data_IF_391550601643
#
_entry.id   IF_391550601643
#
_cell.length_a   1.000
_cell.length_b   1.000
_cell.length_c   1.000
_cell.angle_alpha   90.00
_cell.angle_beta   90.00
_cell.angle_gamma   90.00
#
_symmetry.space_group_name_H-M   'P 1'
#
loop_
_entity.id
_entity.type
_entity.pdbx_description
1 polymer ?
#
# COMPACT_ATOMS: atom_id res chain seq x y z
N UNK A 1 -5.60 1.48 23.81
CA UNK A 1 -5.19 0.93 23.07
C UNK A 1 -5.10 1.87 21.51
N UNK A 2 -5.55 3.09 21.29
CA UNK A 2 -5.36 3.49 19.74
C UNK A 2 -3.84 4.18 19.89
N UNK A 3 -3.64 4.48 21.42
CA UNK A 3 -2.36 5.34 21.42
C UNK A 3 -1.51 4.45 21.22
N UNK A 4 -1.31 3.51 21.48
CA UNK A 4 -0.41 2.02 21.72
C UNK A 4 -0.20 1.85 20.08
N UNK A 5 -1.50 1.79 19.31
CA UNK A 5 -1.00 1.36 17.90
C UNK A 5 -0.49 2.78 16.65
N UNK A 6 -1.02 3.94 17.20
CA UNK A 6 -0.51 5.18 16.61
C UNK A 6 1.49 5.37 16.84
N UNK A 7 1.83 5.02 18.34
CA UNK A 7 2.84 5.07 18.27
C UNK A 7 4.19 3.60 17.87
N UNK A 8 3.29 3.08 17.50
CA UNK A 8 4.07 1.54 16.73
C UNK A 8 3.90 2.25 15.14
N UNK A 9 2.77 2.34 14.65
CA UNK A 9 2.88 3.05 13.05
C UNK A 9 3.71 4.36 12.91
N UNK A 10 4.19 5.33 13.88
CA UNK A 10 4.53 6.34 13.54
C UNK A 10 5.96 6.24 12.84
N UNK A 11 6.49 5.83 13.45
CA UNK A 11 8.33 5.16 13.25
C UNK A 11 8.32 4.28 11.71
N UNK A 12 7.23 3.56 11.39
CA UNK A 12 6.90 2.73 10.30
C UNK A 12 6.73 3.69 8.73
N UNK A 13 5.90 4.91 9.30
CA UNK A 13 5.40 6.21 8.25
C UNK A 13 6.91 7.16 7.94
N UNK A 14 7.95 6.83 9.21
CA UNK A 14 9.09 7.91 8.83
C UNK A 14 10.10 6.98 7.83
N UNK A 15 9.90 5.68 8.08
CA UNK A 15 10.92 4.45 7.29
C UNK A 15 9.92 4.64 6.29
N UNK A 16 8.89 4.36 5.92
CA UNK A 16 7.95 4.01 4.65
C UNK A 16 8.54 5.56 3.63
N UNK A 17 8.64 6.67 4.56
CA UNK A 17 9.34 8.08 3.42
C UNK A 17 10.20 7.88 3.22
N UNK A 18 11.01 7.88 3.89
CA UNK A 18 12.72 7.95 3.51
C UNK A 18 12.64 6.84 2.57
N UNK A 19 12.13 5.62 2.68
CA UNK A 19 12.27 4.25 1.24
C UNK A 19 11.60 4.91 0.03
N UNK A 20 10.67 5.85 0.03
CA UNK A 20 10.24 6.42 -1.25
C UNK A 20 10.84 7.74 -1.76
N UNK A 21 11.57 8.44 -1.04
CA UNK A 21 12.23 9.56 -1.43
C UNK A 21 13.58 9.03 -1.29
N UNK A 22 14.50 7.80 -1.14
CA UNK A 22 15.46 7.72 -1.45
C UNK A 22 15.23 6.91 -2.79
N UNK A 23 13.82 5.89 -3.22
CA UNK A 23 13.87 5.06 -4.54
C UNK A 23 13.51 6.65 -5.79
N UNK A 24 12.85 7.71 -5.33
CA UNK A 24 12.63 8.31 -6.08
C UNK A 24 14.12 9.49 -6.59
N UNK A 25 14.86 9.88 -5.49
CA UNK A 25 15.66 10.23 -6.01
C UNK A 25 16.89 8.83 -7.07
N UNK A 26 17.26 8.04 -6.77
CA UNK A 26 18.03 6.98 -7.49
C UNK A 26 16.87 7.24 -8.95
N UNK A 27 15.65 7.01 -8.84
CA UNK A 27 14.69 6.70 -9.85
C UNK A 27 15.07 8.27 -11.02
N UNK A 28 15.21 9.12 -10.55
CA UNK A 28 15.89 10.40 -11.21
C UNK A 28 16.83 10.62 -11.53
N UNK A 29 17.94 10.44 -10.73
CA UNK A 29 19.60 10.10 -10.85
C UNK A 29 19.96 9.63 -11.45
N UNK A 30 19.36 7.94 -11.65
CA UNK A 30 19.96 6.82 -12.46
C UNK A 30 19.42 7.02 -13.85
N UNK A 31 18.16 6.55 -13.71
CA UNK A 31 17.19 6.17 -14.95
C UNK A 31 16.84 7.59 -15.37
N UNK A 32 16.91 8.94 -15.04
CA UNK A 32 16.81 9.99 -15.44
C UNK A 32 15.23 10.27 -15.62
N UNK A 33 14.16 9.52 -14.82
CA UNK A 33 13.22 9.50 -15.30
C UNK A 33 12.14 11.12 -14.49
N UNK A 34 11.58 10.80 -15.54
CA UNK A 34 10.90 12.87 -15.31
C UNK A 34 9.56 12.69 -14.79
N UNK A 35 9.77 13.79 -13.79
CA UNK A 35 8.72 13.85 -12.64
C UNK A 35 7.76 14.87 -13.12
N UNK A 36 6.85 14.51 -13.54
CA UNK A 36 6.01 15.82 -14.64
C UNK A 36 4.77 16.02 -13.97
N UNK A 37 4.43 15.26 -12.59
CA UNK A 37 3.27 16.07 -11.65
C UNK A 37 3.74 16.65 -10.41
N UNK A 38 2.65 16.98 -9.88
CA UNK A 38 2.66 17.49 -8.56
C UNK A 38 3.16 16.87 -7.37
N UNK A 39 4.28 17.46 -7.02
CA UNK A 39 5.33 16.36 -5.99
C UNK A 39 4.72 16.21 -4.54
N UNK A 40 3.83 17.55 -4.19
CA UNK A 40 3.11 17.43 -3.25
C UNK A 40 2.09 16.77 -2.92
N UNK A 41 0.68 16.29 -4.00
CA UNK A 41 0.55 15.28 -4.57
C UNK A 41 0.64 14.18 -4.51
N UNK A 42 1.88 13.71 -4.88
CA UNK A 42 2.41 12.35 -4.66
C UNK A 42 2.80 11.99 -3.78
N UNK A 43 3.45 13.48 -2.79
CA UNK A 43 3.39 12.83 -1.38
C UNK A 43 2.45 12.42 -0.35
N UNK A 44 1.38 12.79 -0.43
CA UNK A 44 0.33 12.85 0.17
C UNK A 44 -0.03 11.68 -0.36
N UNK A 45 -0.24 10.83 -1.81
CA UNK A 45 -0.97 10.05 -1.57
C UNK A 45 -0.43 8.98 -1.24
N UNK A 46 1.06 8.85 -1.36
CA UNK A 46 2.11 7.84 -0.68
C UNK A 46 1.71 7.33 0.54
N UNK A 47 1.48 8.62 1.77
CA UNK A 47 1.04 8.64 3.24
C UNK A 47 -0.03 7.21 2.76
N UNK A 48 -1.41 7.68 2.08
CA UNK A 48 -2.31 6.71 1.91
C UNK A 48 -2.22 5.54 1.58
N UNK A 49 -0.55 4.82 0.91
CA UNK A 49 -0.82 4.00 0.32
C UNK A 49 0.35 3.18 2.04
N UNK A 50 1.37 3.87 2.55
CA UNK A 50 2.05 3.28 3.40
C UNK A 50 1.31 3.10 4.99
N UNK A 51 -0.07 4.09 5.12
CA UNK A 51 -0.94 3.54 5.84
C UNK A 51 -1.56 2.54 5.31
N UNK A 52 -2.27 2.11 4.31
CA UNK A 52 -3.16 0.79 3.93
C UNK A 52 -1.75 -0.49 3.96
N UNK A 53 -0.57 -0.41 3.58
CA UNK A 53 0.34 -1.44 4.18
C UNK A 53 0.38 -1.45 5.46
N UNK A 54 0.60 -0.54 6.26
CA UNK A 54 0.43 -0.88 7.90
C UNK A 54 -0.66 -1.39 8.54
N UNK A 55 -2.21 -0.80 7.71
CA UNK A 55 -2.42 -1.54 8.45
C UNK A 55 -3.23 -3.14 7.76
N UNK A 56 -2.63 -3.37 6.78
CA UNK A 56 -2.32 -4.98 6.70
C UNK A 56 -1.24 -5.56 7.12
N UNK A 57 -0.47 -5.10 7.43
CA UNK A 57 0.50 -5.21 8.81
C UNK A 57 0.09 -5.73 10.32
N UNK A 58 -0.54 -5.04 10.55
CA UNK A 58 -1.64 -5.25 11.96
C UNK A 58 -2.37 -6.24 11.33
N UNK A 59 -3.46 -6.20 10.41
CA UNK A 59 -4.33 -6.93 10.13
C UNK A 59 -3.63 -8.61 10.29
N UNK A 60 -2.71 -9.04 9.67
CA UNK A 60 -1.59 -10.23 9.63
C UNK A 60 -0.99 -10.25 11.23
N UNK A 61 -0.28 -9.65 12.20
CA UNK A 61 -0.21 -9.15 13.22
C UNK A 61 -0.93 -9.94 14.07
N UNK A 62 -1.99 -9.20 14.02
CA UNK A 62 -3.13 -10.02 14.96
C UNK A 62 -3.75 -11.86 14.27
N UNK A 63 -3.70 -11.83 13.41
CA UNK A 63 -3.86 -12.99 13.10
C UNK A 63 -3.23 -14.18 13.37
N UNK A 64 -1.87 -13.65 13.24
CA UNK A 64 -0.64 -14.42 13.49
C UNK A 64 -0.90 -15.18 14.96
N UNK A 65 -0.39 -16.97 15.44
CA UNK A 65 -0.31 -17.14 16.96
C UNK A 65 1.12 -17.13 16.99
N UNK A 66 2.45 -17.07 16.53
CA UNK A 66 3.78 -16.58 16.49
C UNK A 66 4.21 -15.98 15.05
N UNK A 67 5.77 -15.62 15.75
CA UNK A 67 6.59 -14.65 14.39
C UNK A 67 6.80 -15.68 12.93
N UNK A 68 6.49 -17.01 13.14
CA UNK A 68 6.89 -17.94 12.08
C UNK A 68 5.70 -17.56 10.84
N UNK A 69 4.64 -17.61 11.53
CA UNK A 69 3.35 -17.62 11.09
C UNK A 69 3.33 -16.24 10.27
N UNK A 70 3.70 -15.51 11.07
CA UNK A 70 3.30 -13.95 10.51
C UNK A 70 4.33 -14.11 9.48
N UNK A 71 5.75 -14.29 9.37
CA UNK A 71 6.23 -14.17 8.41
C UNK A 71 6.11 -14.96 7.19
N UNK A 72 5.84 -16.34 7.08
CA UNK A 72 5.12 -17.65 6.28
C UNK A 72 3.62 -16.48 5.49
N UNK A 73 2.83 -16.12 6.11
CA UNK A 73 1.62 -14.94 5.88
C UNK A 73 1.98 -13.96 5.21
N UNK A 74 3.08 -12.98 5.73
CA UNK A 74 3.65 -12.37 4.79
C UNK A 74 4.21 -12.18 3.24
N UNK A 75 4.87 -13.07 3.29
CA UNK A 75 5.36 -14.19 2.56
C UNK A 75 4.76 -14.32 1.44
N UNK A 76 3.93 -15.19 1.81
CA UNK A 76 2.78 -15.30 0.63
C UNK A 76 1.60 -14.48 0.43
N UNK A 77 1.51 -13.33 0.92
CA UNK A 77 0.77 -12.06 0.39
C UNK A 77 1.83 -11.26 -0.70
N UNK A 78 2.99 -11.04 0.21
CA UNK A 78 4.00 -10.16 -0.92
C UNK A 78 4.01 -10.63 -2.07
N UNK A 79 4.36 -12.03 -2.29
CA UNK A 79 4.91 -12.72 -3.59
C UNK A 79 3.27 -12.86 -4.70
N UNK A 80 1.99 -13.01 -4.16
CA UNK A 80 1.01 -12.95 -5.62
C UNK A 80 0.95 -11.36 -5.63
N UNK A 81 1.14 -10.56 -4.80
CA UNK A 81 1.07 -8.81 -4.40
C UNK A 81 1.83 -8.33 -5.67
N UNK A 82 3.10 -8.68 -6.08
CA UNK A 82 4.06 -7.75 -6.80
C UNK A 82 3.80 -8.53 -8.22
N UNK A 83 2.75 -10.00 -8.36
CA UNK A 83 2.90 -10.24 -9.81
C UNK A 83 1.48 -9.77 -10.11
N UNK A 84 0.29 -9.69 -9.33
CA UNK A 84 -0.85 -9.13 -9.74
C UNK A 84 -1.39 -7.80 -9.69
N UNK A 85 -0.31 -6.47 -9.28
CA UNK A 85 -0.49 -5.17 -8.88
C UNK A 85 0.09 -4.59 -10.23
N UNK A 86 0.27 -5.16 -11.56
CA UNK A 86 0.36 -4.68 -13.03
C UNK A 86 1.78 -4.20 -12.89
N UNK A 87 2.49 -4.66 -11.85
CA UNK A 87 4.09 -3.95 -12.30
C UNK A 87 5.08 -4.98 -12.88
N UNK A 88 4.72 -6.09 -12.78
CA UNK A 88 5.58 -7.29 -13.61
C UNK A 88 4.72 -7.68 -14.96
N UNK A 89 3.37 -7.83 -14.81
CA UNK A 89 2.81 -8.03 -16.01
C UNK A 89 1.79 -6.87 -16.19
N UNK A 90 1.04 -6.39 -17.21
CA UNK A 90 0.12 -5.66 -17.24
C UNK A 90 -0.81 -6.25 -17.12
N UNK A 91 -1.91 -5.32 -16.02
CA UNK A 91 -3.14 -5.58 -15.97
C UNK A 91 -3.80 -5.85 -17.12
N UNK A 92 -3.92 -5.35 -18.26
CA UNK A 92 -4.80 -5.91 -19.49
C UNK A 92 -4.75 -6.93 -20.33
N UNK A 93 -3.42 -7.42 -19.89
CA UNK A 93 -2.97 -9.09 -20.07
C UNK A 93 -3.24 -10.13 -19.49
N UNK A 94 -3.91 -9.80 -18.61
CA UNK A 94 -4.03 -10.82 -17.22
C UNK A 94 -5.32 -11.39 -17.65
N UNK A 95 -5.93 -12.50 -17.03
CA UNK A 95 -7.64 -12.84 -17.69
C UNK A 95 -8.02 -12.47 -16.27
N UNK A 96 -9.37 -12.47 -16.46
CA UNK A 96 -10.53 -11.87 -15.55
C UNK A 96 -10.14 -11.87 -13.91
N UNK A 97 -10.04 -13.53 -13.80
CA UNK A 97 -9.89 -13.88 -12.29
C UNK A 97 -8.63 -13.17 -11.83
N UNK A 98 -7.65 -13.05 -12.29
CA UNK A 98 -6.28 -12.26 -11.68
C UNK A 98 -5.91 -10.92 -11.98
N UNK A 99 -7.32 -10.46 -12.49
CA UNK A 99 -7.27 -9.04 -12.34
C UNK A 99 -8.13 -8.41 -11.63
N UNK A 100 -9.29 -9.16 -10.92
CA UNK A 100 -9.99 -8.89 -9.83
C UNK A 100 -9.64 -9.37 -8.34
N UNK A 101 -8.17 -10.28 -8.26
CA UNK A 101 -7.85 -11.07 -7.19
C UNK A 101 -6.65 -9.66 -7.21
N UNK A 102 -5.99 -8.65 -8.64
CA UNK A 102 -5.14 -7.49 -8.33
C UNK A 102 -5.81 -6.26 -7.89
N UNK A 103 -6.68 -6.44 -8.08
CA UNK A 103 -8.05 -5.16 -7.41
C UNK A 103 -8.22 -4.79 -6.27
N UNK A 104 -8.06 -5.93 -5.72
CA UNK A 104 -8.07 -6.61 -3.84
C UNK A 104 -7.12 -6.27 -3.50
N UNK A 105 -5.99 -5.65 -3.94
CA UNK A 105 -4.64 -5.14 -3.68
C UNK A 105 -3.71 -3.79 -3.47
N UNK A 106 -3.46 -3.08 -2.72
CA UNK A 106 -3.38 -1.78 -2.44
C UNK A 106 -2.31 -1.45 -2.94
N UNK A 107 -1.22 -1.96 -3.57
CA UNK A 107 -0.04 -1.68 -4.17
C UNK A 107 -0.20 -0.98 -5.63
N UNK A 108 -1.43 -2.35 -6.16
CA UNK A 108 -2.57 -1.89 -7.73
C UNK A 108 -2.66 -0.94 -7.56
N UNK A 109 -3.12 0.36 -6.90
CA UNK A 109 -3.76 1.54 -6.92
C UNK A 109 -2.64 2.25 -6.70
N UNK A 110 -1.77 2.40 -6.13
CA UNK A 110 -0.33 2.68 -5.63
C UNK A 110 0.29 2.90 -7.30
N UNK A 111 0.78 1.63 -7.74
CA UNK A 111 1.50 1.53 -9.32
C UNK A 111 0.59 2.84 -10.22
N UNK A 112 -0.75 2.88 -10.37
CA UNK A 112 -1.62 3.13 -10.95
C UNK A 112 -0.99 4.87 -11.16
N UNK A 113 -1.48 5.09 -9.15
CA UNK A 113 -1.11 6.93 -9.11
C UNK A 113 0.40 7.22 -9.29
N UNK A 114 1.06 6.52 -8.88
CA UNK A 114 2.64 7.01 -9.21
C UNK A 114 2.38 6.87 -10.50
N UNK A 115 2.49 6.25 -11.68
CA UNK A 115 2.21 6.40 -13.05
C UNK A 115 1.82 7.47 -13.56
N UNK A 116 0.41 7.83 -13.25
CA UNK A 116 -0.64 8.80 -13.31
C UNK A 116 0.77 10.14 -13.30
N UNK A 117 0.91 10.20 -11.47
CA UNK A 117 1.73 12.21 -11.74
C UNK A 117 3.24 11.83 -11.98
N UNK A 118 3.89 10.68 -11.35
CA UNK A 118 5.50 10.76 -12.11
C UNK A 118 5.25 10.75 -13.86
N UNK A 119 5.03 9.81 -14.43
CA UNK A 119 5.25 10.17 -16.15
C UNK A 119 4.03 11.06 -17.00
N UNK A 120 3.27 11.26 -16.40
CA UNK A 120 1.69 11.76 -17.28
C UNK A 120 1.58 13.01 -17.04
N UNK A 121 2.36 13.43 -15.42
CA UNK A 121 1.56 14.75 -14.89
C UNK A 121 0.31 14.71 -14.98
N UNK A 122 -0.56 13.57 -14.40
CA UNK A 122 -1.56 13.94 -14.21
C UNK A 122 -2.03 14.86 -12.52
N UNK A 123 -3.33 15.71 -12.59
CA UNK A 123 -3.46 16.14 -11.32
C UNK A 123 -4.50 14.82 -10.67
N UNK A 124 -5.03 15.26 -9.68
CA UNK A 124 -6.21 14.95 -8.56
C UNK A 124 -7.44 14.27 -9.04
N UNK A 125 -7.57 15.06 -10.55
CA UNK A 125 -9.09 14.59 -11.29
C UNK A 125 -9.16 13.08 -12.09
N UNK A 126 -7.37 13.19 -12.02
CA UNK A 126 -7.02 11.58 -12.45
C UNK A 126 -6.90 10.12 -11.42
N UNK A 127 -6.47 10.82 -10.43
CA UNK A 127 -6.12 9.57 -9.61
C UNK A 127 -7.09 9.80 -8.44
N UNK A 128 -7.65 10.84 -8.38
CA UNK A 128 -9.39 10.33 -6.88
C UNK A 128 -9.74 9.20 -6.68
N UNK A 129 -10.10 8.19 -8.07
CA UNK A 129 -10.60 6.82 -7.80
C UNK A 129 -9.25 5.79 -7.39
N UNK A 130 -8.26 5.50 -7.63
CA UNK A 130 -7.64 4.95 -6.92
C UNK A 130 -7.28 5.39 -5.14
N UNK A 131 -7.36 7.01 -4.91
CA UNK A 131 -7.64 7.40 -3.85
C UNK A 131 -8.76 6.53 -2.71
N UNK A 132 -9.74 6.94 -3.47
CA UNK A 132 -10.81 6.20 -2.89
C UNK A 132 -10.66 5.06 -2.34
N UNK A 133 -10.19 3.96 -3.45
CA UNK A 133 -10.22 2.79 -3.29
C UNK A 133 -9.32 2.38 -2.01
N UNK A 134 -8.34 3.25 -1.96
CA UNK A 134 -6.89 3.17 -0.76
C UNK A 134 -7.48 3.41 0.20
N UNK A 135 -8.18 4.99 0.34
CA UNK A 135 -9.44 4.74 1.88
C UNK A 135 -9.82 3.78 2.00
N UNK A 136 -10.87 3.07 1.30
CA UNK A 136 -11.73 2.27 0.68
C UNK A 136 -11.02 1.30 1.86
N UNK A 137 -9.85 0.69 1.71
CA UNK A 137 -9.03 -0.55 1.86
C UNK A 137 -8.88 -0.40 3.03
N UNK A 138 -7.91 1.25 3.72
CA UNK A 138 -7.64 1.53 4.67
C UNK A 138 -9.00 1.29 5.96
N UNK A 139 -10.31 1.63 5.44
CA UNK A 139 -10.91 1.73 6.46
C UNK A 139 -11.71 0.04 6.81
N UNK A 140 -11.61 -0.72 5.79
CA UNK A 140 -11.72 -2.20 5.80
C UNK A 140 -10.75 -3.14 7.10
N UNK A 141 -9.24 -2.74 6.36
CA UNK A 141 -8.22 -3.92 7.32
C UNK A 141 -8.22 -2.91 8.50
N UNK A 142 -8.50 -1.77 8.98
CA UNK A 142 -8.33 -1.28 10.40
C UNK A 142 -9.91 -1.87 11.20
N UNK A 143 -10.73 -1.80 10.49
CA UNK A 143 -11.88 -2.44 11.24
C UNK A 143 -11.86 -3.31 10.99
N UNK A 144 -11.37 -4.24 10.49
CA UNK A 144 -11.15 -5.41 10.89
C UNK A 144 -10.43 -6.26 11.85
N UNK A 145 -9.25 -5.14 11.79
CA UNK A 145 -7.74 -5.52 12.85
C UNK A 145 -8.18 -4.91 14.29
N UNK A 146 -9.59 -3.98 14.38
CA UNK A 146 -10.25 -3.86 15.78
C UNK A 146 -10.88 -4.55 16.16
N UNK A 147 -11.91 -5.20 15.24
CA UNK A 147 -13.03 -6.28 15.76
C UNK A 147 -12.45 -7.42 16.39
N UNK A 148 -10.79 -7.62 15.33
CA UNK A 148 -10.42 -9.00 15.64
C UNK A 148 -9.49 -8.60 17.33
N UNK A 149 -9.41 -7.48 17.30
CA UNK A 149 -7.78 -7.31 18.54
C UNK A 149 -9.07 -7.55 19.82
N UNK A 150 -10.26 -6.48 19.41
CA UNK A 150 -11.01 -6.64 20.82
C UNK A 150 -11.55 -8.21 20.78
N UNK A 151 -11.83 -8.87 20.30
CA UNK A 151 -12.22 -10.94 20.49
C UNK A 151 -11.20 -11.43 21.15
N UNK A 152 -9.90 -11.27 20.77
CA UNK A 152 -8.55 -11.32 21.27
C UNK A 152 -8.45 -11.69 22.54
N UNK A 153 -8.59 -10.16 22.97
CA UNK A 153 -8.10 -9.33 24.09
C UNK A 153 -9.15 -9.07 25.08
N UNK A 154 -10.21 -9.15 24.79
CA UNK A 154 -11.38 -9.12 25.44
C UNK A 154 -12.55 -10.34 25.85
N UNK A 155 -12.29 -10.74 26.60
CA UNK A 155 -13.03 -12.11 27.25
C UNK A 155 -14.58 -11.74 27.29
#
# INVERSE_FOLDING_TARGET
TWELLLSKILPYIIVGYIQVIVSIIVGMAVFKMPFLGSKILFFVLTFFYVVANLSLGIMISTFSQNQMQALQLSIFLILPSVLLSGFVFPTEAMPSGFRYLGECIPITYYIRLSRQIILKGGGFEFVWKDTLALCVYIAVMFSSSIVMFKKRFVP
#
